data_IF_966187692588
#
_entry.id   IF_966187692588
#
_cell.length_a   1.000
_cell.length_b   1.000
_cell.length_c   1.000
_cell.angle_alpha   90.00
_cell.angle_beta   90.00
_cell.angle_gamma   90.00
#
_symmetry.space_group_name_H-M   'P 1'
#
loop_
_entity.id
_entity.type
_entity.pdbx_description
1 polymer ?
#
# COMPACT_ATOMS: atom_id res chain seq x y z
N UNK A 1 23.44 60.41 -31.87
CA UNK A 1 22.24 59.95 -32.76
C UNK A 1 22.10 59.00 -31.83
N UNK A 2 20.69 59.80 -30.75
CA UNK A 2 20.29 58.82 -29.81
C UNK A 2 18.93 58.17 -30.35
N UNK A 3 18.86 57.01 -29.98
CA UNK A 3 17.51 56.38 -30.21
C UNK A 3 16.57 55.69 -29.20
N UNK A 4 15.40 56.69 -28.81
CA UNK A 4 15.03 56.04 -27.62
C UNK A 4 13.91 55.11 -28.04
N UNK A 5 13.53 54.28 -27.32
CA UNK A 5 13.01 52.85 -27.32
C UNK A 5 12.10 52.95 -26.29
N UNK A 6 10.44 53.15 -27.21
CA UNK A 6 9.15 53.55 -26.45
C UNK A 6 8.78 52.64 -25.50
N UNK A 7 8.54 52.22 -24.06
CA UNK A 7 7.52 51.35 -23.49
C UNK A 7 6.42 51.19 -23.77
N UNK A 8 5.66 50.69 -24.68
CA UNK A 8 3.78 49.82 -24.24
C UNK A 8 3.71 48.83 -23.08
N UNK A 9 2.72 50.02 -22.07
CA UNK A 9 2.23 49.40 -20.87
C UNK A 9 0.88 48.71 -21.29
N UNK A 10 1.25 47.00 -21.58
CA UNK A 10 -0.17 46.56 -21.81
C UNK A 10 -0.90 46.50 -20.39
N UNK A 11 -2.19 47.15 -20.47
CA UNK A 11 -3.09 47.02 -19.42
C UNK A 11 -3.76 45.69 -19.76
N UNK A 12 -3.55 44.41 -19.21
CA UNK A 12 -4.65 43.53 -19.03
C UNK A 12 -5.74 43.59 -18.18
N UNK A 13 -6.93 43.47 -18.46
CA UNK A 13 -8.37 43.73 -18.20
C UNK A 13 -8.36 42.14 -18.03
N UNK A 14 -8.77 41.87 -16.62
CA UNK A 14 -9.31 40.73 -16.12
C UNK A 14 -10.82 40.66 -16.14
N UNK A 15 -11.06 39.77 -17.26
CA UNK A 15 -12.47 39.57 -17.37
C UNK A 15 -12.55 38.12 -16.71
N UNK A 16 -13.62 38.48 -15.31
CA UNK A 16 -13.95 37.06 -14.88
C UNK A 16 -15.21 36.42 -15.81
N UNK A 17 -14.77 35.04 -16.42
CA UNK A 17 -15.64 34.64 -17.12
C UNK A 17 -16.30 33.42 -16.15
N UNK A 18 -17.20 33.09 -15.64
CA UNK A 18 -18.02 32.01 -14.68
C UNK A 18 -17.91 30.77 -15.52
N UNK A 19 -17.03 29.84 -14.82
CA UNK A 19 -17.08 28.63 -15.16
C UNK A 19 -18.27 28.00 -14.82
N UNK A 20 -18.57 27.92 -16.33
CA UNK A 20 -19.95 27.00 -16.06
C UNK A 20 -19.39 25.19 -16.09
N UNK A 21 -19.76 24.64 -14.76
CA UNK A 21 -19.79 23.56 -14.19
C UNK A 21 -20.71 23.07 -15.15
N UNK A 22 -20.63 22.29 -15.96
CA UNK A 22 -21.68 21.08 -16.52
C UNK A 22 -21.35 19.92 -15.76
N UNK A 23 -22.52 19.86 -14.29
CA UNK A 23 -22.62 18.66 -13.71
C UNK A 23 -23.19 17.68 -14.40
N UNK A 24 -22.51 16.60 -14.92
CA UNK A 24 -22.99 15.49 -15.25
C UNK A 24 -23.86 14.76 -14.49
N UNK A 25 -25.58 15.04 -14.48
CA UNK A 25 -26.51 14.89 -13.86
C UNK A 25 -26.25 12.80 -12.93
N UNK A 26 -26.36 12.79 -11.89
CA UNK A 26 -26.04 11.17 -11.56
C UNK A 26 -27.49 10.66 -12.05
N UNK A 27 -27.25 9.44 -12.23
CA UNK A 27 -28.34 8.56 -12.62
C UNK A 27 -29.65 8.63 -11.60
N UNK A 28 -30.73 8.67 -11.20
CA UNK A 28 -31.69 8.82 -11.11
C UNK A 28 -31.58 7.42 -10.04
N UNK A 29 -31.31 7.26 -9.39
CA UNK A 29 -31.95 5.91 -8.41
C UNK A 29 -33.15 6.52 -7.89
N UNK A 30 -34.27 5.21 -7.65
CA UNK A 30 -35.61 5.25 -7.63
C UNK A 30 -35.19 5.33 -6.09
N UNK A 31 -35.70 6.46 -5.35
CA UNK A 31 -35.92 6.43 -3.69
C UNK A 31 -37.43 5.83 -3.75
N UNK A 32 -37.14 4.48 -3.67
CA UNK A 32 -38.64 4.03 -2.90
C UNK A 32 -37.86 3.97 -0.84
N UNK A 33 -38.40 4.73 0.02
CA UNK A 33 -38.69 4.55 1.37
C UNK A 33 -37.76 4.54 1.97
N UNK A 34 -37.55 5.40 2.54
CA UNK A 34 -37.32 5.15 4.49
C UNK A 34 -35.96 4.64 5.03
N UNK A 35 -34.79 5.26 5.09
CA UNK A 35 -33.52 4.80 6.00
C UNK A 35 -32.77 6.14 5.82
N UNK A 36 -33.36 7.08 6.80
CA UNK A 36 -32.19 8.03 7.01
C UNK A 36 -31.00 7.57 7.65
N UNK A 37 -29.97 7.32 6.23
CA UNK A 37 -29.10 7.47 6.35
C UNK A 37 -28.06 8.71 7.37
N UNK A 38 -27.48 8.09 9.05
CA UNK A 38 -27.06 8.91 9.61
C UNK A 38 -25.96 8.70 9.03
N UNK A 39 -25.18 10.33 8.31
CA UNK A 39 -24.36 10.61 8.17
C UNK A 39 -23.38 10.35 9.54
N UNK A 40 -22.75 9.68 9.83
CA UNK A 40 -21.55 9.13 10.94
C UNK A 40 -20.95 10.32 10.70
N UNK A 41 -21.46 11.65 11.30
CA UNK A 41 -20.44 12.87 12.30
C UNK A 41 -19.10 11.55 13.10
N UNK A 42 -17.70 12.26 12.31
CA UNK A 42 -16.70 11.81 12.98
C UNK A 42 -16.82 11.82 14.47
N UNK A 43 -17.08 10.97 15.31
CA UNK A 43 -17.30 10.41 16.08
C UNK A 43 -16.08 10.93 17.25
N UNK A 44 -15.94 11.62 18.25
CA UNK A 44 -15.31 11.96 19.29
C UNK A 44 -14.95 10.75 19.88
N UNK A 45 -13.74 9.96 20.18
CA UNK A 45 -13.17 8.97 20.49
C UNK A 45 -14.01 8.16 21.97
N UNK A 46 -14.94 7.24 21.59
CA UNK A 46 -15.75 6.95 22.81
C UNK A 46 -15.14 6.22 23.88
N UNK A 47 -15.66 6.76 25.32
CA UNK A 47 -14.47 6.43 26.41
C UNK A 47 -13.87 4.71 26.31
N UNK A 48 -14.43 3.83 26.25
CA UNK A 48 -13.66 2.66 25.66
C UNK A 48 -12.46 2.63 24.68
N UNK A 49 -12.56 3.58 24.02
CA UNK A 49 -11.39 4.06 22.49
C UNK A 49 -10.17 4.53 23.56
N UNK A 50 -10.32 4.99 24.21
CA UNK A 50 -9.23 6.14 25.16
C UNK A 50 -8.88 5.23 26.18
N UNK A 51 -9.91 3.98 27.01
CA UNK A 51 -8.75 3.10 27.93
C UNK A 51 -8.20 2.10 26.76
N UNK A 52 -8.76 1.96 25.59
CA UNK A 52 -7.81 0.80 24.59
C UNK A 52 -6.75 1.68 25.11
N UNK A 53 -6.67 2.74 24.47
CA UNK A 53 -5.24 3.51 24.05
C UNK A 53 -4.36 3.45 25.45
N UNK A 54 -4.82 3.63 26.33
CA UNK A 54 -4.27 4.09 28.13
C UNK A 54 -3.59 2.58 28.22
N UNK A 55 -4.33 1.51 27.29
CA UNK A 55 -4.23 0.42 27.87
C UNK A 55 -2.89 -0.13 27.09
N UNK A 56 -3.13 -0.14 26.06
CA UNK A 56 -1.68 0.13 24.79
C UNK A 56 -0.44 0.49 25.11
N UNK A 57 -0.79 1.55 25.39
CA UNK A 57 0.59 2.41 26.05
C UNK A 57 1.43 2.36 27.39
N UNK A 58 0.50 1.23 27.94
CA UNK A 58 0.73 1.07 29.62
C UNK A 58 1.89 -0.24 29.83
N UNK A 59 1.24 -0.25 28.61
CA UNK A 59 2.55 -2.66 28.24
C UNK A 59 3.47 -1.98 27.90
N UNK A 60 4.49 -2.73 28.62
CA UNK A 60 6.43 -2.72 28.60
C UNK A 60 6.48 -3.51 27.19
N UNK A 61 5.87 -4.84 27.22
CA UNK A 61 6.24 -5.24 25.93
C UNK A 61 4.72 -6.24 25.34
N UNK A 62 4.12 -4.25 24.61
CA UNK A 62 2.78 -4.77 24.30
C UNK A 62 2.16 -5.83 22.86
N UNK A 63 3.34 -5.13 22.14
CA UNK A 63 2.92 -6.04 20.86
C UNK A 63 3.30 -8.02 21.19
N UNK A 64 3.97 -8.61 22.22
CA UNK A 64 4.48 -9.81 22.38
C UNK A 64 3.23 -10.10 23.68
N UNK A 65 2.63 -9.42 24.18
CA UNK A 65 1.94 -9.80 25.21
C UNK A 65 2.67 -9.98 26.39
N UNK A 66 3.64 -8.67 26.91
CA UNK A 66 4.49 -9.02 27.78
C UNK A 66 5.79 -10.27 27.87
N UNK A 67 6.27 -10.52 26.46
CA UNK A 67 7.81 -11.45 26.40
C UNK A 67 7.83 -10.64 25.13
N UNK A 68 9.51 -11.23 25.49
CA UNK A 68 10.24 -10.53 24.98
C UNK A 68 9.80 -10.38 23.00
N UNK A 69 10.34 -10.15 22.77
CA UNK A 69 9.80 -10.20 20.59
C UNK A 69 11.27 -11.35 20.35
N UNK A 70 11.19 -12.62 20.08
CA UNK A 70 11.88 -13.47 19.70
C UNK A 70 12.02 -13.26 17.92
N UNK A 71 13.10 -12.94 17.26
CA UNK A 71 13.29 -12.78 16.06
C UNK A 71 13.22 -14.44 15.37
N UNK A 72 12.38 -14.56 13.96
CA UNK A 72 12.16 -15.74 13.51
C UNK A 72 13.50 -15.70 12.72
N UNK A 73 13.98 -16.71 12.42
CA UNK A 73 14.98 -16.99 11.51
C UNK A 73 14.75 -17.27 10.26
N UNK A 74 15.16 -16.37 9.45
CA UNK A 74 14.78 -16.68 7.58
C UNK A 74 15.95 -17.01 6.67
N UNK A 75 15.49 -17.34 5.41
CA UNK A 75 16.63 -17.56 4.48
C UNK A 75 16.75 -15.94 3.76
N UNK A 76 17.09 -15.24 3.87
CA UNK A 76 17.17 -13.82 3.24
C UNK A 76 17.33 -14.39 1.25
N UNK A 77 16.28 -14.34 0.81
CA UNK A 77 16.01 -14.06 -0.79
C UNK A 77 14.82 -13.80 -1.20
N UNK A 78 14.44 -13.03 -0.98
CA UNK A 78 12.66 -13.17 -1.23
C UNK A 78 12.29 -13.16 -2.96
N UNK A 79 13.22 -12.78 -3.62
CA UNK A 79 12.80 -12.86 -5.04
C UNK A 79 13.50 -14.39 -5.53
N UNK A 80 13.67 -15.03 -4.80
CA UNK A 80 14.24 -16.99 -4.83
C UNK A 80 12.86 -17.64 -4.87
N UNK A 81 11.64 -16.76 -4.24
CA UNK A 81 10.74 -17.91 -4.36
C UNK A 81 9.47 -17.15 -5.99
N UNK A 82 10.04 -16.06 -6.21
CA UNK A 82 9.39 -16.37 -7.93
C UNK A 82 9.72 -16.85 -8.97
N UNK A 83 9.00 -18.52 -8.61
CA UNK A 83 9.09 -19.06 -10.08
C UNK A 83 9.13 -18.53 -11.57
N UNK A 84 9.97 -18.04 -12.20
CA UNK A 84 9.59 -17.36 -13.53
C UNK A 84 8.52 -18.06 -14.55
N UNK A 85 8.49 -19.57 -13.74
CA UNK A 85 7.92 -20.65 -15.02
C UNK A 85 6.98 -20.85 -14.09
N UNK A 86 6.35 -20.46 -13.34
CA UNK A 86 5.21 -21.28 -12.42
C UNK A 86 3.98 -20.19 -12.57
N UNK A 87 2.48 -20.76 -12.03
CA UNK A 87 1.66 -19.58 -12.27
C UNK A 87 1.01 -19.53 -10.94
N UNK A 88 2.26 -19.63 -9.66
CA UNK A 88 2.19 -19.38 -8.52
C UNK A 88 2.54 -17.93 -8.07
N UNK A 89 2.03 -17.31 -7.38
CA UNK A 89 1.94 -15.74 -6.61
C UNK A 89 2.49 -16.27 -5.63
N UNK A 90 3.74 -16.42 -4.84
CA UNK A 90 4.12 -16.59 -3.39
C UNK A 90 3.91 -14.78 -2.55
N UNK A 91 3.36 -15.00 -1.85
CA UNK A 91 2.95 -13.67 -0.93
C UNK A 91 3.24 -13.81 0.39
N UNK A 92 4.32 -13.93 0.97
CA UNK A 92 4.59 -13.62 2.34
C UNK A 92 5.80 -15.31 2.39
N UNK A 93 5.77 -16.23 1.74
CA UNK A 93 6.14 -17.45 1.59
C UNK A 93 5.03 -18.51 1.65
N UNK A 94 3.96 -17.88 1.36
CA UNK A 94 2.55 -18.15 1.13
C UNK A 94 1.83 -18.57 -0.69
N UNK A 95 2.35 -19.27 -1.25
CA UNK A 95 2.20 -19.85 -2.44
C UNK A 95 0.45 -19.73 -2.89
N UNK A 96 0.26 -19.13 -3.84
CA UNK A 96 -1.31 -18.89 -4.33
C UNK A 96 -0.68 -19.26 -5.68
N UNK A 97 -1.69 -20.40 -5.90
CA UNK A 97 -2.08 -21.28 -7.32
C UNK A 97 -3.30 -20.21 -7.86
N UNK A 98 -2.69 -19.12 -8.74
CA UNK A 98 -4.17 -18.64 -9.27
C UNK A 98 -5.34 -19.90 -10.30
N UNK A 99 -4.39 -20.82 -10.36
CA UNK A 99 -5.25 -21.95 -11.69
C UNK A 99 -5.83 -23.07 -10.08
N UNK A 100 -5.78 -22.87 -9.27
CA UNK A 100 -5.48 -24.30 -8.19
C UNK A 100 -7.45 -23.97 -7.65
N UNK A 101 -7.91 -25.29 -7.53
CA UNK A 101 -9.19 -25.57 -7.54
C UNK A 101 -9.72 -25.07 -5.84
N UNK A 102 -9.27 -24.52 -4.50
CA UNK A 102 -9.69 -23.90 -4.05
C UNK A 102 -10.51 -22.60 -4.27
N UNK A 103 -12.01 -22.69 -3.64
CA UNK A 103 -13.13 -22.05 -3.73
C UNK A 103 -13.00 -20.68 -4.20
N UNK A 104 -12.26 -19.62 -3.08
CA UNK A 104 -12.16 -17.93 -3.55
C UNK A 104 -10.70 -17.97 -4.47
N UNK A 105 -10.06 -18.63 -4.57
CA UNK A 105 -8.43 -18.27 -5.25
C UNK A 105 -9.30 -19.07 -6.63
N UNK A 106 -9.84 -20.09 -6.83
CA UNK A 106 -10.43 -20.41 -8.38
C UNK A 106 -11.38 -19.31 -8.79
N UNK A 107 -12.26 -18.80 -7.79
CA UNK A 107 -13.34 -17.81 -8.76
C UNK A 107 -12.23 -16.37 -9.17
N UNK A 108 -11.31 -15.81 -8.73
CA UNK A 108 -10.40 -14.77 -8.41
C UNK A 108 -9.31 -15.57 -9.99
N UNK A 109 -8.88 -16.50 -9.94
CA UNK A 109 -8.43 -16.99 -11.06
C UNK A 109 -8.79 -17.15 -12.61
N UNK A 110 -10.31 -17.63 -12.44
CA UNK A 110 -11.39 -17.70 -13.75
C UNK A 110 -11.31 -16.48 -14.12
N UNK A 111 -11.60 -14.98 -13.13
CA UNK A 111 -11.59 -13.82 -13.21
C UNK A 111 -10.61 -13.42 -14.16
N UNK A 112 -9.72 -13.74 -13.46
CA UNK A 112 -8.17 -12.84 -13.90
C UNK A 112 -8.04 -13.54 -15.40
N UNK A 113 -8.20 -15.02 -15.81
CA UNK A 113 -8.04 -16.02 -16.68
C UNK A 113 -8.84 -14.96 -17.96
N UNK A 114 -9.96 -14.70 -18.13
CA UNK A 114 -10.97 -14.24 -18.57
C UNK A 114 -10.64 -12.68 -18.98
N UNK A 115 -10.27 -12.09 -17.74
CA UNK A 115 -9.50 -10.36 -18.44
C UNK A 115 -8.34 -10.73 -19.04
N UNK A 116 -7.66 -11.91 -18.99
CA UNK A 116 -6.26 -11.81 -19.67
C UNK A 116 -6.28 -11.75 -21.14
N UNK A 117 -7.80 -11.38 -22.13
CA UNK A 117 -8.23 -11.06 -23.29
C UNK A 117 -8.18 -9.41 -23.45
N UNK A 118 -8.31 -8.81 -22.48
CA UNK A 118 -8.00 -7.64 -22.36
C UNK A 118 -7.08 -6.85 -22.32
N UNK A 119 -6.75 -6.23 -23.51
CA UNK A 119 -5.07 -5.65 -23.04
C UNK A 119 -5.41 -4.50 -22.37
N UNK A 120 -4.49 -3.70 -21.86
CA UNK A 120 -4.44 -2.57 -21.72
C UNK A 120 -4.37 -1.39 -22.84
N UNK A 121 -5.13 -0.69 -23.16
CA UNK A 121 -5.67 0.35 -24.27
C UNK A 121 -5.16 1.61 -23.80
N UNK A 122 -5.36 2.00 -22.96
CA UNK A 122 -5.13 3.66 -22.23
C UNK A 122 -6.35 4.49 -22.27
N UNK A 123 -7.62 3.59 -22.48
CA UNK A 123 -8.69 4.41 -22.12
C UNK A 123 -9.37 4.39 -20.93
N UNK A 124 -10.20 5.60 -20.36
CA UNK A 124 -11.00 5.51 -19.04
C UNK A 124 -12.28 4.39 -19.15
N UNK A 125 -12.92 3.95 -17.95
CA UNK A 125 -14.11 3.21 -18.50
C UNK A 125 -13.85 1.59 -18.59
N UNK A 126 -12.11 1.81 -18.81
CA UNK A 126 -12.15 -0.35 -19.11
C UNK A 126 -13.15 -1.50 -18.23
N UNK A 127 -13.33 -0.84 -16.86
CA UNK A 127 -14.59 -1.87 -16.01
C UNK A 127 -16.05 -1.77 -16.65
N UNK A 128 -16.23 -1.15 -17.38
CA UNK A 128 -17.33 -1.24 -18.18
C UNK A 128 -17.64 -2.32 -19.26
N UNK A 129 -16.48 -1.87 -20.17
CA UNK A 129 -15.90 -3.55 -21.24
C UNK A 129 -15.49 -4.25 -21.07
N UNK A 130 -14.90 -4.84 -19.74
CA UNK A 130 -14.91 -5.69 -18.66
C UNK A 130 -15.93 -6.61 -18.84
N UNK A 131 -16.84 -5.90 -17.94
CA UNK A 131 -18.04 -6.08 -17.67
C UNK A 131 -18.99 -6.24 -18.59
N UNK A 132 -18.89 -6.02 -19.85
CA UNK A 132 -19.41 -5.98 -20.91
C UNK A 132 -19.02 -7.49 -21.55
N UNK A 133 -17.78 -7.94 -21.41
CA UNK A 133 -17.46 -9.74 -22.37
C UNK A 133 -17.77 -10.85 -21.56
N UNK A 134 -18.78 -11.46 -22.59
CA UNK A 134 -19.82 -12.23 -22.54
C UNK A 134 -18.91 -13.52 -21.35
N UNK A 135 -17.75 -14.06 -21.46
CA UNK A 135 -17.01 -14.37 -20.61
C UNK A 135 -16.52 -14.23 -18.76
N UNK A 136 -16.26 -13.03 -18.63
CA UNK A 136 -16.55 -12.42 -17.98
C UNK A 136 -17.94 -12.38 -17.47
N UNK A 137 -19.02 -12.03 -17.59
CA UNK A 137 -20.03 -12.05 -17.33
C UNK A 137 -20.29 -13.58 -16.96
N UNK A 138 -20.01 -14.39 -17.62
CA UNK A 138 -20.59 -15.75 -17.55
C UNK A 138 -19.44 -16.37 -16.31
N UNK A 139 -18.58 -15.73 -15.78
CA UNK A 139 -17.59 -15.76 -14.64
C UNK A 139 -18.27 -15.52 -13.53
N UNK A 140 -18.88 -13.79 -13.46
CA UNK A 140 -19.23 -13.08 -12.36
C UNK A 140 -20.44 -14.29 -12.01
N UNK A 141 -21.26 -14.79 -13.26
CA UNK A 141 -22.68 -15.30 -12.70
C UNK A 141 -22.26 -16.63 -11.60
N UNK A 142 -21.21 -17.45 -12.02
CA UNK A 142 -20.71 -18.65 -11.88
C UNK A 142 -20.25 -18.03 -10.01
N UNK A 143 -19.55 -16.99 -10.10
CA UNK A 143 -19.12 -16.49 -8.61
C UNK A 143 -20.36 -16.16 -8.03
N UNK A 144 -21.23 -15.25 -8.17
CA UNK A 144 -22.89 -15.18 -7.69
C UNK A 144 -23.30 -16.16 -7.13
N UNK A 145 -23.07 -17.49 -7.61
CA UNK A 145 -23.72 -18.60 -6.85
C UNK A 145 -23.07 -18.54 -5.67
N UNK A 146 -21.73 -18.61 -5.47
CA UNK A 146 -21.07 -19.07 -4.09
C UNK A 146 -20.38 -17.59 -3.73
N UNK A 147 -21.32 -16.97 -3.62
CA UNK A 147 -20.85 -15.56 -2.41
C UNK A 147 -20.92 -15.78 -1.19
N UNK A 148 -19.84 -14.93 -0.61
CA UNK A 148 -19.61 -15.25 1.11
C UNK A 148 -19.62 -13.99 1.78
N UNK A 149 -20.44 -14.19 2.69
CA UNK A 149 -20.84 -12.58 3.75
C UNK A 149 -20.38 -13.03 4.95
N UNK A 150 -19.84 -11.49 5.23
CA UNK A 150 -19.63 -11.52 7.22
C UNK A 150 -18.07 -12.09 6.86
N UNK A 151 -18.10 -12.71 7.98
CA UNK A 151 -16.75 -13.53 8.45
C UNK A 151 -15.99 -14.47 7.28
N UNK A 152 -17.18 -15.23 7.51
CA UNK A 152 -16.76 -16.23 5.60
C UNK A 152 -15.79 -15.49 4.75
N UNK A 153 -16.31 -14.49 4.32
CA UNK A 153 -15.74 -13.13 3.18
C UNK A 153 -14.63 -13.03 3.66
N UNK A 154 -14.74 -12.50 5.02
CA UNK A 154 -12.84 -11.95 5.10
C UNK A 154 -12.08 -13.51 5.35
N UNK A 155 -12.39 -14.62 5.75
CA UNK A 155 -11.67 -15.54 5.79
C UNK A 155 -11.46 -16.21 4.59
N UNK A 156 -11.67 -16.30 3.84
CA UNK A 156 -11.95 -16.36 2.21
C UNK A 156 -11.08 -15.16 1.21
N UNK A 157 -11.08 -13.83 1.56
CA UNK A 157 -10.42 -12.54 0.69
C UNK A 157 -9.54 -13.33 1.34
N UNK A 158 -7.95 -12.96 0.55
CA UNK A 158 -6.44 -13.65 0.73
C UNK A 158 -6.09 -11.90 0.56
N UNK A 159 -5.48 -11.11 1.72
CA UNK A 159 -4.37 -10.16 1.08
C UNK A 159 -3.69 -10.23 1.73
N UNK A 160 -2.31 -9.58 1.17
CA UNK A 160 -1.08 -9.52 1.94
C UNK A 160 -0.17 -8.33 2.33
N UNK A 161 0.00 -7.28 3.67
CA UNK A 161 0.26 -6.45 3.62
C UNK A 161 1.97 -6.61 3.75
N UNK A 162 2.27 -7.64 4.31
CA UNK A 162 4.15 -8.40 4.62
C UNK A 162 4.86 -7.42 3.39
N UNK A 163 5.69 -7.06 4.13
CA UNK A 163 7.07 -7.03 2.65
C UNK A 163 8.16 -8.26 2.60
N UNK A 164 8.49 -8.31 1.28
CA UNK A 164 9.44 -9.65 1.42
C UNK A 164 10.68 -9.20 2.89
N UNK A 165 10.45 -10.32 3.28
CA UNK A 165 11.06 -10.92 4.69
C UNK A 165 12.97 -10.78 3.90
N UNK A 166 13.98 -10.14 5.05
CA UNK A 166 15.08 -10.54 4.25
C UNK A 166 15.97 -8.86 3.85
N UNK A 167 17.02 -9.17 3.76
CA UNK A 167 17.57 -7.41 2.99
C UNK A 167 17.46 -7.73 1.49
N UNK A 168 17.16 -6.44 1.15
CA UNK A 168 16.86 -5.80 -0.79
C UNK A 168 17.92 -4.98 -0.37
N UNK A 169 18.79 -4.93 -1.97
CA UNK A 169 19.52 -3.93 -2.18
C UNK A 169 19.68 -3.50 -3.57
N UNK A 170 19.82 -2.47 -4.10
CA UNK A 170 19.65 -2.07 -5.38
C UNK A 170 19.99 -0.71 -5.48
N UNK A 171 19.95 -0.42 -7.00
CA UNK A 171 19.51 1.35 -7.37
C UNK A 171 18.00 1.46 -7.50
N UNK A 172 17.71 2.56 -6.96
CA UNK A 172 16.64 2.55 -7.02
C UNK A 172 15.44 3.63 -7.86
N UNK A 173 14.29 3.45 -8.08
CA UNK A 173 13.27 4.16 -8.88
C UNK A 173 12.02 4.18 -7.94
N UNK A 174 11.73 5.53 -8.00
CA UNK A 174 10.34 5.57 -7.51
C UNK A 174 9.13 7.07 -8.53
N UNK A 175 8.70 6.45 -8.44
CA UNK A 175 7.42 7.20 -9.58
C UNK A 175 5.97 7.51 -8.85
N UNK A 176 5.25 8.48 -9.18
CA UNK A 176 3.94 9.00 -9.04
C UNK A 176 3.04 9.46 -10.01
N UNK A 177 1.63 8.95 -10.06
CA UNK A 177 0.97 9.59 -10.97
C UNK A 177 -0.53 9.81 -10.77
N UNK A 178 -0.75 10.98 -11.08
CA UNK A 178 -2.42 10.95 -10.81
C UNK A 178 -3.12 10.75 -11.63
N UNK A 179 -4.50 10.42 -10.99
CA UNK A 179 -5.30 9.75 -11.78
C UNK A 179 -7.02 10.13 -11.63
N UNK A 180 -7.57 10.07 -12.51
CA UNK A 180 -9.30 9.66 -12.24
C UNK A 180 -9.96 10.89 -10.80
N UNK A 181 -9.13 12.22 -11.30
CA UNK A 181 -9.66 13.14 -9.71
C UNK A 181 -9.30 13.15 -8.78
N UNK A 182 -7.85 12.83 -8.78
CA UNK A 182 -6.85 13.01 -7.37
C UNK A 182 -6.61 12.10 -6.97
N UNK A 183 -6.67 10.84 -7.26
CA UNK A 183 -5.96 10.09 -6.65
C UNK A 183 -4.62 9.89 -7.34
N UNK A 184 -3.41 9.61 -6.39
CA UNK A 184 -2.37 9.21 -6.41
C UNK A 184 -1.60 7.70 -6.65
N UNK A 185 -1.19 7.10 -7.41
CA UNK A 185 -0.13 5.98 -7.26
C UNK A 185 0.90 6.37 -7.41
N UNK A 186 1.48 5.68 -6.25
CA UNK A 186 3.08 5.63 -6.55
C UNK A 186 3.85 4.29 -6.62
N UNK A 187 4.71 4.29 -7.06
CA UNK A 187 5.61 2.55 -7.52
C UNK A 187 6.68 2.86 -7.03
N UNK A 188 7.65 2.17 -6.58
CA UNK A 188 9.22 1.85 -6.33
C UNK A 188 9.98 0.54 -6.70
N UNK A 189 10.47 0.63 -7.28
CA UNK A 189 11.34 -0.59 -7.73
C UNK A 189 12.94 -0.47 -7.56
N UNK A 190 13.70 -1.75 -7.34
CA UNK A 190 14.92 -1.72 -7.01
C UNK A 190 15.24 -2.72 -7.90
N UNK A 191 16.52 -2.25 -8.47
CA UNK A 191 17.19 -3.08 -9.25
C UNK A 191 18.98 -3.11 -8.57
N UNK A 192 18.99 -5.42 -8.82
CA UNK A 192 20.44 -5.10 -8.76
C UNK A 192 20.88 -6.13 -9.25
N UNK A 193 21.98 -5.88 -9.84
CA UNK A 193 22.62 -6.52 -11.27
C UNK A 193 21.32 -6.43 -12.33
N UNK A 194 20.79 -5.75 -13.13
CA UNK A 194 19.70 -5.90 -13.96
C UNK A 194 19.08 -6.75 -14.20
N UNK A 195 18.75 -7.25 -12.60
CA UNK A 195 17.17 -7.47 -12.67
C UNK A 195 16.39 -6.62 -11.29
N UNK A 196 14.95 -6.51 -11.56
CA UNK A 196 13.95 -6.01 -10.61
C UNK A 196 13.92 -6.94 -9.33
N UNK A 197 14.25 -6.88 -8.76
CA UNK A 197 14.56 -7.59 -6.72
C UNK A 197 13.62 -6.72 -6.23
N UNK A 198 12.83 -5.95 -6.36
CA UNK A 198 12.03 -5.06 -5.61
C UNK A 198 10.61 -4.52 -6.49
N UNK A 199 9.40 -4.34 -5.96
CA UNK A 199 8.70 -3.52 -6.84
C UNK A 199 7.86 -3.40 -5.78
N UNK A 200 7.24 -2.11 -5.14
CA UNK A 200 6.16 -2.12 -4.10
C UNK A 200 4.83 -0.72 -4.91
N UNK A 201 3.47 -1.43 -4.78
CA UNK A 201 2.45 -0.53 -5.64
C UNK A 201 2.06 0.16 -4.19
N UNK A 202 1.62 1.60 -3.93
CA UNK A 202 0.96 2.13 -3.41
C UNK A 202 -0.74 3.18 -3.72
N UNK A 203 -1.43 3.50 -3.44
CA UNK A 203 -2.35 4.70 -4.15
C UNK A 203 -2.69 5.39 -2.41
N UNK A 204 -3.08 6.60 -2.90
CA UNK A 204 -3.90 7.74 -2.05
C UNK A 204 -4.63 7.97 -2.99
N UNK A 205 -6.14 8.68 -2.43
CA UNK A 205 -7.28 9.15 -2.63
C UNK A 205 -7.27 10.95 -2.04
N UNK A 206 -8.18 11.29 -3.07
CA UNK A 206 -7.71 13.08 -2.74
C UNK A 206 -8.37 13.09 -1.40
N UNK A 207 -8.07 14.10 -1.13
CA UNK A 207 -8.71 14.61 0.46
C UNK A 207 -9.92 15.03 0.13
N UNK A 208 -10.98 15.18 -0.64
CA UNK A 208 -12.18 15.29 -1.52
C UNK A 208 -12.96 14.08 -1.15
N UNK A 209 -12.21 12.56 -1.02
CA UNK A 209 -12.45 11.18 -1.13
C UNK A 209 -13.61 11.10 -0.18
N UNK A 210 -15.12 10.16 -0.76
CA UNK A 210 -16.30 10.54 -0.19
C UNK A 210 -15.72 9.41 1.31
N UNK A 211 -15.35 8.54 1.63
CA UNK A 211 -15.06 8.47 2.89
C UNK A 211 -13.66 8.81 3.29
N UNK A 212 -14.30 10.17 4.39
CA UNK A 212 -13.22 11.10 4.89
C UNK A 212 -12.25 10.57 5.64
N UNK A 213 -12.38 9.17 6.66
CA UNK A 213 -11.41 8.32 6.94
C UNK A 213 -10.60 7.94 6.34
N UNK A 214 -10.20 8.06 5.13
CA UNK A 214 -9.62 7.40 3.94
C UNK A 214 -8.84 8.99 3.16
N UNK A 215 -9.39 9.78 3.30
CA UNK A 215 -9.05 10.59 2.42
C UNK A 215 -7.70 11.01 2.52
N UNK A 216 -6.67 10.95 1.56
CA UNK A 216 -5.39 11.75 2.02
C UNK A 216 -4.28 10.42 2.72
N UNK A 217 -4.94 9.29 2.88
CA UNK A 217 -3.95 8.08 3.75
C UNK A 217 -3.68 7.45 2.74
N UNK A 218 -2.80 6.06 2.95
CA UNK A 218 -2.29 4.97 2.04
C UNK A 218 -3.18 4.20 2.33
N UNK A 219 -3.45 3.04 1.30
CA UNK A 219 -4.24 2.05 1.01
C UNK A 219 -3.85 1.04 1.78
N UNK A 220 -2.37 0.86 1.38
CA UNK A 220 -1.82 -0.47 0.89
C UNK A 220 -2.25 -0.91 2.57
N UNK A 221 -1.37 -0.44 3.77
CA UNK A 221 -1.62 -0.70 5.04
C UNK A 221 -1.94 -0.29 5.97
N UNK A 222 -3.51 0.62 5.97
CA UNK A 222 -4.08 1.57 6.04
C UNK A 222 -4.99 0.69 7.27
N UNK A 223 -5.44 -0.51 6.68
CA UNK A 223 -7.01 -0.92 6.52
C UNK A 223 -7.66 -1.34 6.10
N UNK A 224 -7.76 -0.77 4.60
CA UNK A 224 -8.29 0.04 3.41
C UNK A 224 -9.26 -1.44 2.74
N UNK A 225 -8.34 -2.52 2.83
CA UNK A 225 -8.41 -3.90 2.42
C UNK A 225 -10.10 -3.98 3.09
N UNK A 226 -10.35 -4.02 4.59
CA UNK A 226 -11.45 -4.08 5.25
C UNK A 226 -12.71 -3.13 5.06
N UNK A 227 -12.09 -1.99 5.22
CA UNK A 227 -13.69 -1.09 4.00
C UNK A 227 -13.64 -1.63 2.70
N UNK A 228 -13.07 -1.62 2.08
CA UNK A 228 -13.49 -2.43 0.52
C UNK A 228 -14.31 -3.65 0.69
N UNK A 229 -14.04 -4.90 1.86
CA UNK A 229 -14.12 -5.91 1.99
C UNK A 229 -15.67 -5.58 2.00
N UNK A 230 -16.44 -4.42 2.75
CA UNK A 230 -17.80 -4.05 2.97
C UNK A 230 -18.64 -4.11 1.60
N UNK A 231 -17.94 -4.09 0.75
CA UNK A 231 -18.69 -3.87 -0.55
C UNK A 231 -19.20 -4.90 -1.05
N UNK A 232 -20.55 -4.73 -1.44
CA UNK A 232 -21.62 -6.36 -2.39
C UNK A 232 -20.19 -7.01 -3.55
N UNK A 233 -19.46 -6.13 -3.98
CA UNK A 233 -18.82 -6.34 -5.07
C UNK A 233 -17.58 -7.80 -5.01
N UNK A 234 -17.04 -7.56 -3.86
CA UNK A 234 -16.40 -8.34 -3.12
C UNK A 234 -16.86 -9.85 -2.26
N UNK A 235 -18.07 -9.38 -2.31
CA UNK A 235 -19.08 -11.12 -2.05
C UNK A 235 -18.94 -12.14 -2.41
N UNK A 236 -18.29 -11.64 -4.02
CA UNK A 236 -18.39 -12.54 -5.47
C UNK A 236 -16.79 -12.53 -6.14
N UNK A 237 -16.02 -11.23 -5.84
CA UNK A 237 -14.86 -10.86 -6.67
C UNK A 237 -14.04 -11.59 -5.21
N UNK A 238 -14.48 -11.80 -4.20
CA UNK A 238 -13.10 -11.76 -3.36
C UNK A 238 -11.77 -11.23 -3.43
N UNK A 239 -11.86 -10.38 -3.97
CA UNK A 239 -10.87 -9.17 -4.40
C UNK A 239 -10.90 -7.61 -3.97
N UNK A 240 -9.50 -7.37 -3.08
CA UNK A 240 -9.49 -5.93 -3.15
C UNK A 240 -8.59 -5.16 -4.11
N UNK A 241 -8.32 -3.76 -3.72
CA UNK A 241 -6.97 -3.06 -4.35
C UNK A 241 -5.73 -3.69 -4.23
N UNK A 242 -5.48 -4.03 -3.06
CA UNK A 242 -4.26 -4.57 -2.56
C UNK A 242 -3.96 -6.50 -3.38
N UNK A 243 -4.89 -7.24 -3.17
CA UNK A 243 -4.75 -8.06 -4.25
C UNK A 243 -4.68 -7.59 -5.54
N UNK A 244 -4.99 -6.51 -6.25
CA UNK A 244 -4.47 -5.77 -7.66
C UNK A 244 -3.52 -5.39 -7.71
N UNK A 245 -2.89 -4.83 -6.66
CA UNK A 245 -1.38 -4.33 -6.42
C UNK A 245 -0.34 -5.21 -6.63
N UNK A 246 -0.64 -6.06 -5.56
CA UNK A 246 0.18 -7.60 -5.61
C UNK A 246 0.31 -8.32 -6.88
N UNK A 247 -0.74 -8.46 -7.55
CA UNK A 247 -0.65 -9.46 -9.03
C UNK A 247 0.05 -8.45 -10.32
N UNK A 248 0.12 -7.05 -9.78
CA UNK A 248 0.53 -6.14 -10.70
C UNK A 248 2.36 -6.46 -10.77
N UNK A 249 2.15 -6.57 -8.72
CA UNK A 249 4.19 -6.30 -8.53
C UNK A 249 4.71 -8.30 -8.82
N UNK A 250 3.83 -9.05 -9.13
CA UNK A 250 3.64 -10.49 -9.29
C UNK A 250 4.50 -10.53 -10.74
N UNK A 251 3.33 -9.67 -11.64
CA UNK A 251 4.09 -9.58 -13.06
C UNK A 251 5.24 -8.96 -13.46
N UNK A 252 5.23 -8.07 -13.00
CA UNK A 252 6.70 -7.33 -12.98
C UNK A 252 8.09 -7.97 -12.69
N UNK A 253 8.05 -8.69 -11.59
CA UNK A 253 8.98 -9.39 -11.20
C UNK A 253 8.95 -10.59 -12.27
N UNK A 254 7.69 -11.63 -12.42
CA UNK A 254 7.50 -12.29 -13.34
C UNK A 254 8.89 -12.57 -14.97
N UNK A 255 7.92 -11.31 -15.35
CA UNK A 255 8.95 -10.56 -16.74
C UNK A 255 9.59 -10.04 -16.86
N UNK A 256 10.22 -9.53 -15.44
CA UNK A 256 11.88 -8.66 -14.88
C UNK A 256 11.39 -7.62 -16.46
N UNK A 257 10.46 -6.88 -16.33
CA UNK A 257 10.21 -5.92 -17.38
C UNK A 257 8.88 -4.47 -16.77
N UNK A 258 9.04 -3.28 -16.82
CA UNK A 258 7.51 -2.40 -16.43
C UNK A 258 7.12 -2.06 -17.59
N UNK A 259 7.92 -2.11 -18.86
CA UNK A 259 6.51 -2.21 -20.19
C UNK A 259 6.51 -3.60 -20.96
N UNK A 260 5.04 -4.43 -20.52
CA UNK A 260 4.30 -5.36 -21.21
C UNK A 260 2.83 -5.03 -21.23
N UNK A 261 2.05 -5.66 -21.87
CA UNK A 261 1.03 -6.38 -21.72
C UNK A 261 0.55 -6.73 -20.81
N UNK A 262 0.10 -6.00 -19.16
CA UNK A 262 -0.55 -6.28 -18.35
C UNK A 262 -1.32 -7.06 -18.04
N UNK A 263 -1.89 -7.82 -17.42
CA UNK A 263 -3.66 -8.40 -16.82
C UNK A 263 -3.93 -7.70 -15.23
N UNK A 264 -4.99 -7.64 -15.26
CA UNK A 264 -5.51 -7.13 -13.85
C UNK A 264 -7.00 -7.89 -13.62
N UNK A 265 -6.67 -7.83 -12.46
CA UNK A 265 -7.58 -8.60 -11.29
C UNK A 265 -8.96 -7.45 -11.71
N UNK A 266 -10.31 -8.25 -11.91
CA UNK A 266 -11.38 -7.83 -11.94
C UNK A 266 -11.61 -7.93 -10.12
N UNK A 267 -12.14 -6.41 -10.43
CA UNK A 267 -12.28 -5.18 -8.98
C UNK A 267 -11.55 -4.34 -8.74
N UNK A 268 -9.81 -4.42 -9.11
CA UNK A 268 -9.07 -3.35 -8.88
C UNK A 268 -9.01 -2.90 -10.14
N UNK A 269 -9.74 -3.22 -11.36
CA UNK A 269 -8.90 -2.74 -12.79
C UNK A 269 -9.09 -1.26 -12.85
N UNK A 270 -9.60 -0.43 -12.08
CA UNK A 270 -9.56 1.28 -12.50
C UNK A 270 -8.21 1.39 -11.87
N UNK A 271 -7.40 1.39 -10.35
CA UNK A 271 -6.18 1.66 -10.39
C UNK A 271 -5.16 1.01 -11.35
N UNK A 272 -5.04 0.04 -11.42
CA UNK A 272 -4.24 -0.74 -12.42
C UNK A 272 -4.55 0.33 -13.68
N UNK A 273 -5.46 0.25 -14.60
CA UNK A 273 -5.16 0.75 -15.66
C UNK A 273 -5.07 2.17 -16.23
N UNK A 274 -5.56 3.20 -15.25
CA UNK A 274 -5.63 4.67 -14.97
C UNK A 274 -4.83 4.48 -14.45
N UNK A 275 -3.96 4.52 -13.55
CA UNK A 275 -3.13 4.57 -12.70
C UNK A 275 -1.54 3.71 -12.51
N UNK A 276 -1.53 2.39 -12.03
CA UNK A 276 -0.44 1.80 -11.71
C UNK A 276 0.07 1.30 -13.16
N UNK A 277 -0.83 0.89 -14.07
CA UNK A 277 0.38 0.46 -15.73
C UNK A 277 0.56 1.73 -16.48
N UNK A 278 -0.02 2.95 -16.38
CA UNK A 278 0.78 4.06 -17.07
C UNK A 278 2.07 4.49 -16.60
N UNK A 279 1.69 4.34 -15.14
CA UNK A 279 3.14 4.67 -14.23
C UNK A 279 4.07 4.50 -14.33
N UNK A 280 4.03 2.77 -14.22
CA UNK A 280 4.84 1.46 -14.22
C UNK A 280 5.49 2.04 -15.70
N UNK A 281 4.67 1.91 -16.99
CA UNK A 281 5.21 2.29 -18.26
C UNK A 281 6.54 3.63 -18.19
N UNK A 282 6.04 4.53 -17.96
CA UNK A 282 6.46 5.78 -17.87
C UNK A 282 7.78 5.59 -17.18
N UNK A 283 7.91 4.11 -15.77
CA UNK A 283 9.40 4.46 -15.11
C UNK A 283 9.85 3.52 -15.95
N UNK A 284 9.70 2.52 -17.22
CA UNK A 284 10.58 1.65 -17.95
C UNK A 284 11.25 2.42 -18.30
N UNK A 285 10.99 3.56 -19.05
CA UNK A 285 12.45 4.40 -19.59
C UNK A 285 13.16 4.67 -18.56
N UNK A 286 12.76 5.06 -17.61
CA UNK A 286 13.96 5.63 -16.56
C UNK A 286 15.08 4.27 -15.83
N UNK A 287 14.03 3.21 -16.13
CA UNK A 287 14.60 1.59 -15.54
C UNK A 287 15.55 1.57 -16.27
N UNK A 288 15.13 1.57 -17.56
CA UNK A 288 15.99 0.57 -18.69
C UNK A 288 17.42 1.91 -19.31
N UNK A 289 16.94 2.88 -19.17
CA UNK A 289 17.71 3.81 -19.65
C UNK A 289 18.89 4.74 -19.40
N UNK A 290 18.26 4.97 -17.79
CA UNK A 290 19.63 5.82 -17.17
C UNK A 290 19.68 5.20 -15.75
N UNK A 291 20.94 5.02 -15.28
CA UNK A 291 21.57 4.81 -14.21
C UNK A 291 21.24 5.84 -13.13
N UNK A 292 20.91 5.18 -12.18
CA UNK A 292 20.37 6.47 -11.14
C UNK A 292 21.21 6.61 -9.78
N UNK A 293 21.66 7.81 -9.37
CA UNK A 293 22.16 8.14 -7.80
C UNK A 293 22.00 7.38 -6.71
N UNK A 294 20.19 6.98 -6.91
CA UNK A 294 19.87 6.35 -5.92
C UNK A 294 20.07 5.44 -5.55
N UNK A 295 20.14 5.11 -4.15
CA UNK A 295 20.53 3.28 -4.02
C UNK A 295 19.78 2.94 -2.64
N UNK A 296 18.98 1.99 -2.51
CA UNK A 296 18.10 1.56 -1.89
C UNK A 296 18.97 0.62 -1.09
N UNK A 297 18.69 0.54 0.43
CA UNK A 297 18.84 -0.62 1.28
C UNK A 297 17.86 -0.77 1.93
N UNK A 298 16.94 -2.04 2.00
CA UNK A 298 16.12 -2.12 3.02
C UNK A 298 15.79 -3.64 3.59
N UNK A 299 15.54 -3.80 4.72
CA UNK A 299 15.60 -5.16 5.76
C UNK A 299 14.82 -5.03 6.38
N UNK A 300 13.80 -6.24 6.43
CA UNK A 300 12.21 -6.71 7.04
C UNK A 300 13.02 -7.96 7.85
N UNK A 301 12.34 -7.72 8.93
CA UNK A 301 12.93 -8.62 10.01
C UNK A 301 11.55 -9.32 10.94
N UNK A 302 10.53 -10.18 10.88
CA UNK A 302 9.30 -11.09 11.54
C UNK A 302 10.09 -11.12 12.66
N UNK A 303 9.02 -11.48 13.64
CA UNK A 303 9.04 -11.65 14.90
C UNK A 303 8.20 -12.71 15.10
N UNK A 304 8.32 -13.60 16.32
CA UNK A 304 7.31 -15.04 16.76
C UNK A 304 5.77 -14.34 17.02
N UNK A 305 5.85 -12.77 17.65
CA UNK A 305 4.35 -12.12 18.12
C UNK A 305 3.98 -11.81 17.22
N UNK A 306 3.85 -12.16 15.59
CA UNK A 306 3.29 -11.69 14.73
C UNK A 306 3.64 -10.12 14.23
N UNK A 307 4.36 -9.72 14.35
CA UNK A 307 4.82 -8.50 13.74
C UNK A 307 5.98 -8.71 12.98
N UNK A 308 6.34 -7.58 11.81
CA UNK A 308 7.71 -7.91 11.20
C UNK A 308 7.68 -5.92 11.01
N UNK A 309 8.75 -5.70 11.68
CA UNK A 309 9.86 -4.73 11.19
C UNK A 309 10.44 -4.28 9.96
N UNK A 310 10.45 -2.98 9.15
CA UNK A 310 10.56 -2.80 8.44
C UNK A 310 11.53 -1.71 8.17
N UNK A 311 12.62 -1.93 7.78
CA UNK A 311 13.62 -0.10 7.81
C UNK A 311 13.88 -0.11 6.17
N UNK A 312 14.22 1.20 5.46
CA UNK A 312 14.21 1.27 4.54
C UNK A 312 15.28 2.20 4.00
N UNK A 313 16.52 2.53 3.65
CA UNK A 313 16.84 3.76 3.59
C UNK A 313 17.43 3.89 2.32
N UNK A 314 17.51 5.19 1.99
CA UNK A 314 17.76 5.51 0.19
C UNK A 314 18.57 6.60 0.78
N UNK A 315 19.95 6.18 -0.27
CA UNK A 315 21.23 6.84 -0.02
C UNK A 315 20.77 7.24 -2.19
N UNK A 316 21.34 8.64 -1.49
CA UNK A 316 21.56 9.71 -3.34
C UNK A 316 23.46 10.04 -2.94
N UNK A 317 24.03 9.55 -3.61
CA UNK A 317 25.63 10.23 -3.58
C UNK A 317 26.17 9.72 -2.89
N UNK A 318 26.35 8.94 -1.67
CA UNK A 318 26.28 8.41 -0.51
C UNK A 318 25.81 9.00 0.81
N UNK A 319 25.00 10.35 0.24
CA UNK A 319 24.04 10.65 1.16
C UNK A 319 22.44 10.05 1.51
N UNK A 320 22.00 9.95 2.74
CA UNK A 320 20.53 9.45 3.23
C UNK A 320 20.01 10.43 2.86
N UNK A 321 19.18 10.74 1.56
CA UNK A 321 18.02 11.33 1.10
C UNK A 321 16.40 10.95 1.97
N UNK A 322 16.18 9.73 2.14
CA UNK A 322 14.64 9.23 2.79
C UNK A 322 15.02 8.37 3.73
N UNK A 323 14.23 7.54 4.68
CA UNK A 323 14.11 6.64 5.44
C UNK A 323 12.53 6.67 5.93
N UNK A 324 12.55 5.20 5.71
CA UNK A 324 11.00 4.57 6.41
C UNK A 324 11.06 3.48 7.50
N UNK A 325 10.42 3.46 8.19
CA UNK A 325 10.34 2.51 9.07
C UNK A 325 9.45 2.14 9.63
N UNK A 326 8.67 0.89 9.85
CA UNK A 326 7.06 0.46 10.01
C UNK A 326 7.55 -0.87 10.73
N UNK A 327 6.43 -1.00 11.31
CA UNK A 327 6.12 -2.23 12.55
C UNK A 327 4.66 -2.87 11.57
N UNK A 328 4.53 -4.16 11.27
CA UNK A 328 3.50 -4.64 9.84
C UNK A 328 3.05 -5.68 10.41
N UNK A 329 1.71 -6.32 11.25
CA UNK A 329 0.49 -6.92 12.09
C UNK A 329 1.24 -8.16 10.94
N UNK A 330 0.94 -9.21 11.10
CA UNK A 330 0.82 -10.18 10.82
C UNK A 330 -0.21 -10.00 10.22
N UNK A 331 -0.22 -10.95 8.59
CA UNK A 331 -1.55 -11.48 8.11
C UNK A 331 -2.92 -12.17 8.00
N UNK A 332 -2.03 -13.35 9.67
CA UNK A 332 -3.58 -13.57 9.98
C UNK A 332 -3.31 -13.29 11.64
N UNK A 333 -5.04 -13.09 12.03
CA UNK A 333 -4.97 -12.63 13.64
C UNK A 333 -4.07 -13.44 14.66
N UNK A 334 -4.33 -14.96 14.22
CA UNK A 334 -3.54 -15.78 15.14
C UNK A 334 -2.43 -15.95 15.58
N UNK A 335 -1.77 -15.47 14.69
CA UNK A 335 -0.53 -15.19 14.83
C UNK A 335 -0.27 -14.03 15.68
N UNK A 336 -1.28 -13.14 15.82
CA UNK A 336 -0.71 -11.85 17.07
C UNK A 336 -0.72 -12.45 18.29
N UNK A 337 0.14 -12.12 18.87
CA UNK A 337 0.17 -13.03 20.15
C UNK A 337 -0.74 -12.20 21.28
N UNK A 338 -0.58 -10.83 21.11
CA UNK A 338 -1.35 -9.59 22.02
C UNK A 338 -2.66 -10.03 21.54
N UNK A 339 -4.03 -9.97 22.16
CA UNK A 339 -5.08 -10.44 21.72
C UNK A 339 -5.52 -8.94 21.69
N UNK A 340 -5.28 -7.65 22.42
CA UNK A 340 -5.70 -6.35 21.93
C UNK A 340 -5.15 -5.52 20.49
N UNK A 341 -4.44 -6.27 20.30
CA UNK A 341 -4.20 -5.84 18.80
C UNK A 341 -4.37 -6.87 17.05
N UNK A 342 -4.95 -7.88 17.97
CA UNK A 342 -5.25 -8.72 16.55
C UNK A 342 -5.80 -8.23 15.73
N UNK A 343 -6.92 -7.40 16.30
CA UNK A 343 -7.96 -6.40 14.70
C UNK A 343 -7.13 -5.81 14.08
N UNK A 344 -5.47 -5.69 14.14
CA UNK A 344 -4.78 -4.53 13.02
C UNK A 344 -4.24 -5.32 12.31
N UNK A 345 -4.17 -7.13 12.77
CA UNK A 345 -4.27 -7.90 11.37
C UNK A 345 -4.16 -7.34 9.73
N UNK A 346 -3.23 -7.23 9.15
CA UNK A 346 -3.29 -6.96 7.63
C UNK A 346 -2.75 -5.43 7.76
N UNK A 347 -2.75 -4.86 8.75
CA UNK A 347 -2.52 -3.26 8.68
C UNK A 347 -0.58 -3.26 9.37
N UNK A 348 -0.50 -1.80 9.75
CA UNK A 348 1.20 -1.47 10.04
C UNK A 348 0.27 -0.26 10.91
N UNK A 349 1.54 -0.21 11.98
CA UNK A 349 0.79 0.80 13.05
C UNK A 349 1.38 2.37 12.13
N UNK A 350 2.10 2.34 10.86
CA UNK A 350 2.65 3.33 10.54
C UNK A 350 1.28 4.50 9.35
N UNK A 351 0.45 3.39 8.73
CA UNK A 351 0.14 3.19 8.06
C UNK A 351 -2.19 3.19 8.20
N UNK A 352 -1.69 2.68 9.74
CA UNK A 352 -3.06 1.72 9.64
C UNK A 352 -4.00 3.31 10.48
N UNK A 353 -5.01 3.51 10.37
CA UNK A 353 -6.31 4.68 10.28
C UNK A 353 -6.46 4.75 11.81
N UNK A 354 -7.07 3.11 11.91
CA UNK A 354 -7.73 2.91 13.02
C UNK A 354 -6.74 2.72 14.01
N UNK A 355 -5.38 2.48 13.82
CA UNK A 355 -4.64 2.29 15.07
C UNK A 355 -4.10 4.35 15.48
N UNK A 356 -3.70 4.47 14.36
CA UNK A 356 -2.90 6.10 14.47
C UNK A 356 -3.72 6.43 15.45
N UNK A 357 -5.47 6.51 14.62
CA UNK A 357 -6.54 7.26 15.90
C UNK A 357 -6.61 6.68 17.24
N UNK A 358 -6.79 6.05 17.44
CA UNK A 358 -6.76 5.28 18.99
C UNK A 358 -5.51 5.50 19.90
N UNK A 359 -4.08 5.57 18.96
CA UNK A 359 -2.56 6.02 19.80
C UNK A 359 -2.31 7.24 19.89
N UNK A 360 -3.10 8.23 19.45
CA UNK A 360 -3.30 9.16 19.26
C UNK A 360 -2.23 9.79 18.12
N UNK A 361 -1.54 8.95 17.15
CA UNK A 361 -0.76 8.88 16.09
C UNK A 361 1.04 8.77 16.99
N UNK A 362 1.39 8.23 18.08
CA UNK A 362 2.42 8.00 18.31
C UNK A 362 2.91 7.52 17.76
N UNK A 363 3.64 6.08 17.47
CA UNK A 363 3.96 5.72 16.31
C UNK A 363 4.65 6.44 14.98
N UNK A 364 3.30 7.00 14.72
CA UNK A 364 3.65 7.86 13.26
C UNK A 364 4.36 9.24 13.82
N UNK A 365 4.17 9.74 14.58
CA UNK A 365 4.96 11.12 15.60
C UNK A 365 6.45 10.70 15.60
N UNK A 366 6.49 9.46 16.07
CA UNK A 366 8.00 8.56 16.62
C UNK A 366 8.65 8.29 15.18
N UNK A 367 8.11 7.63 13.98
CA UNK A 367 8.84 7.75 12.80
C UNK A 367 9.33 8.45 12.33
N UNK A 368 8.46 9.81 11.96
CA UNK A 368 8.32 10.98 11.47
C UNK A 368 9.72 11.90 11.86
N UNK A 369 9.59 12.05 13.43
CA UNK A 369 10.81 12.52 14.09
C UNK A 369 12.12 11.05 14.31
N UNK A 370 12.29 10.55 14.04
CA UNK A 370 13.22 9.49 13.80
C UNK A 370 13.91 10.00 12.20
N UNK A 371 13.00 10.09 11.56
CA UNK A 371 13.22 10.34 9.76
C UNK A 371 13.93 11.41 9.70
N UNK A 372 13.29 12.74 10.60
CA UNK A 372 14.01 13.73 10.76
C UNK A 372 15.01 14.05 11.24
N UNK A 373 15.62 13.36 12.22
CA UNK A 373 16.58 13.57 13.23
C UNK A 373 18.00 12.76 12.61
N UNK A 374 17.82 11.42 11.83
CA UNK A 374 18.53 10.93 10.72
C UNK A 374 18.74 11.45 9.53
N UNK A 375 17.89 11.84 8.52
CA UNK A 375 18.46 12.87 7.66
C UNK A 375 19.41 14.01 8.02
N UNK A 376 18.77 14.73 9.33
CA UNK A 376 19.66 16.05 9.58
C UNK A 376 21.47 15.44 9.90
N UNK A 377 21.77 14.05 10.94
CA UNK A 377 22.53 13.89 11.47
C UNK A 377 23.84 13.06 10.49
N UNK A 378 22.69 12.56 9.29
CA UNK A 378 23.06 11.60 8.20
C UNK A 378 23.84 10.46 8.92
N UNK A 379 23.63 9.89 10.14
CA UNK A 379 23.48 8.94 10.49
C UNK A 379 22.47 8.02 10.79
N UNK A 380 22.54 6.20 11.02
CA UNK A 380 21.25 5.35 11.19
C UNK A 380 21.18 5.39 12.62
N UNK A 381 22.38 5.71 13.54
CA UNK A 381 22.64 5.38 14.63
C UNK A 381 23.39 6.40 16.06
N UNK A 382 23.52 7.27 15.31
CA UNK A 382 24.25 8.31 16.00
C UNK A 382 23.45 10.11 15.47
N UNK A 383 22.24 9.89 16.65
CA UNK A 383 21.51 11.11 16.40
C UNK A 383 21.08 11.70 17.67
N UNK A 384 20.68 13.04 17.85
CA UNK A 384 19.89 13.10 19.39
C UNK A 384 18.48 12.74 19.42
N UNK A 385 18.24 11.96 20.40
CA UNK A 385 17.21 11.41 21.51
C UNK A 385 16.19 12.38 21.57
N UNK A 386 16.49 13.41 22.02
CA UNK A 386 15.51 14.19 23.07
C UNK A 386 14.01 14.48 22.44
N UNK A 387 13.92 14.64 21.21
CA UNK A 387 12.98 14.61 20.53
C UNK A 387 11.81 13.53 20.52
N UNK A 388 12.29 11.89 20.51
CA UNK A 388 11.96 10.92 20.93
C UNK A 388 11.31 10.25 22.28
N UNK A 389 9.89 10.07 22.25
CA UNK A 389 9.28 9.51 23.73
C UNK A 389 9.84 8.37 23.69
N UNK A 390 10.96 8.43 24.31
CA UNK A 390 11.30 6.71 25.01
C UNK A 390 10.74 6.20 25.91
N UNK A 391 10.45 7.09 26.97
CA UNK A 391 9.19 6.98 27.99
C UNK A 391 8.14 5.99 27.60
N UNK A 392 7.66 6.38 26.39
CA UNK A 392 6.73 5.10 25.77
C UNK A 392 6.91 3.94 25.76
N UNK A 393 6.44 2.88 26.73
CA UNK A 393 7.15 1.46 25.99
C UNK A 393 6.57 0.76 24.72
N UNK A 394 6.24 1.23 24.28
CA UNK A 394 5.77 0.57 22.93
C UNK A 394 6.57 1.59 22.00
N UNK A 395 7.20 2.60 22.03
CA UNK A 395 8.11 3.51 21.29
C UNK A 395 9.32 3.39 21.33
N UNK A 396 9.62 2.90 22.73
CA UNK A 396 10.92 2.55 23.23
C UNK A 396 11.55 0.87 22.40
N UNK A 397 10.72 -0.23 22.57
CA UNK A 397 10.11 -1.56 21.73
C UNK A 397 10.60 -0.90 20.27
N UNK A 398 10.34 -0.55 19.84
CA UNK A 398 9.98 0.03 18.08
C UNK A 398 11.28 0.78 18.46
N UNK A 399 12.05 1.55 19.05
CA UNK A 399 13.17 1.94 18.74
C UNK A 399 14.38 1.30 18.80
N UNK A 400 14.26 0.13 19.81
CA UNK A 400 15.38 -0.77 20.15
C UNK A 400 15.13 -1.75 18.74
N UNK A 401 14.37 -1.92 18.21
CA UNK A 401 13.84 -2.70 16.68
C UNK A 401 14.53 -1.87 15.82
N UNK A 402 14.28 -0.50 15.91
CA UNK A 402 15.02 0.11 14.49
C UNK A 402 16.62 0.41 15.01
N UNK A 403 17.50 0.28 15.48
CA UNK A 403 18.42 0.39 16.46
C UNK A 403 19.35 -1.45 15.67
N UNK A 404 18.61 -2.00 16.22
CA UNK A 404 18.82 -3.53 15.71
C UNK A 404 19.10 -3.58 13.96
N UNK A 405 17.86 -3.19 13.30
CA UNK A 405 17.80 -2.75 11.99
C UNK A 405 19.03 -2.30 11.27
N UNK A 406 18.88 -1.37 11.69
CA UNK A 406 20.16 0.39 11.27
C UNK A 406 21.52 -0.49 11.86
N UNK A 407 21.49 -1.44 12.85
CA UNK A 407 22.65 -2.23 13.05
C UNK A 407 23.23 -2.81 12.00
N UNK A 408 22.16 -3.42 11.44
CA UNK A 408 22.36 -4.40 10.40
C UNK A 408 22.85 -3.82 8.48
N UNK A 409 22.21 -2.72 8.87
CA UNK A 409 22.54 -1.76 7.70
C UNK A 409 23.69 -1.26 7.30
N UNK A 410 24.19 -0.67 8.33
CA UNK A 410 25.84 -0.18 8.24
C UNK A 410 26.67 -1.58 7.90
N UNK A 411 26.63 -2.64 8.12
CA UNK A 411 27.60 -3.94 7.63
C UNK A 411 26.80 -4.20 6.12
N UNK A 412 25.93 -3.22 5.38
CA UNK A 412 25.73 -3.90 3.79
C UNK A 412 26.80 -2.68 3.53
N UNK A 413 28.02 -2.85 2.66
CA UNK A 413 28.78 -2.21 1.76
C UNK A 413 28.46 -2.54 0.67
#
# INVERSE_FOLDING_TARGET
>A
MRKQSKFFIFFLLLGVFPLQVNADTPAKVDAKAGATTKVDVVSTPTVSQVDKWKTLINLEDYVCNNKKREKINYTPNYYKYIDKNSNEIVINGRVYDYDASSGASRTVADMVNHSQTLKYDGKKGASKELEADPKVKEAMELAKKKTKKGQEKINAMYWSVQPPKGIIVGDYYSGKKVFDGGYEAYAEVVVNNNEIVHIELNERPPVTYYASEWAGETKRRSGYGFFQAKSPRTDYTLATLINGMSYLEWQVLKNQKLDFDYKTLFGSSNSARNGFVPLLKEMAKEVNEKATDKRYVGITQPYDCGISTRLEVIYEKGKIVDLKYDEIFADDKEDIKNPTLKEFYRQSKLESVEYNRITNKSFRTFVNTLRREVLRSQSLTEFPTDAIKLDMPHIKEAYEDYLFLAGKIKNIK
#
